data_IF_845390875566
#
_entry.id   IF_845390875566
#
_cell.length_a   1.000
_cell.length_b   1.000
_cell.length_c   1.000
_cell.angle_alpha   90.00
_cell.angle_beta   90.00
_cell.angle_gamma   90.00
#
_symmetry.space_group_name_H-M   'P 1'
#
loop_
_entity.id
_entity.type
_entity.pdbx_description
1 polymer ?
#
# COMPACT_ATOMS: atom_id res chain seq x y z
N UNK A 1 12.96 -6.68 11.42
CA UNK A 1 11.52 -7.09 10.84
C UNK A 1 12.15 -8.44 9.76
N UNK A 2 11.16 -9.68 9.76
CA UNK A 2 11.62 -10.72 9.23
C UNK A 2 10.20 -10.62 7.87
N UNK A 3 10.55 -11.53 6.77
CA UNK A 3 10.02 -11.65 5.51
C UNK A 3 8.62 -12.74 5.89
N UNK A 4 8.38 -13.20 6.81
CA UNK A 4 7.26 -13.52 7.47
C UNK A 4 6.32 -12.30 8.61
N UNK A 5 7.13 -10.87 8.76
CA UNK A 5 6.27 -10.26 8.94
C UNK A 5 5.78 -9.32 8.29
N UNK A 6 6.60 -8.75 7.01
CA UNK A 6 5.75 -8.52 6.31
C UNK A 6 4.75 -9.24 5.00
N UNK A 7 4.44 -10.38 5.15
CA UNK A 7 3.65 -11.90 4.44
C UNK A 7 2.47 -10.94 5.23
N UNK A 8 2.56 -11.15 6.54
CA UNK A 8 1.35 -10.87 7.25
C UNK A 8 0.81 -9.67 7.53
N UNK A 9 1.33 -8.40 7.38
CA UNK A 9 0.92 -7.35 7.08
C UNK A 9 0.39 -7.30 6.04
N UNK A 10 1.12 -8.07 4.57
CA UNK A 10 -0.13 -7.82 3.62
C UNK A 10 -1.21 -8.23 3.59
N UNK A 11 -1.40 -9.69 4.52
CA UNK A 11 -2.60 -10.19 4.33
C UNK A 11 -3.26 -9.59 5.29
N UNK A 12 -2.72 -8.63 6.25
CA UNK A 12 -3.63 -8.41 7.36
C UNK A 12 -4.71 -6.70 6.31
N UNK A 13 -4.01 -6.48 5.11
CA UNK A 13 -5.02 -5.15 4.74
C UNK A 13 -5.95 -5.29 3.86
N UNK A 14 -6.39 -6.77 4.00
CA UNK A 14 -7.73 -7.27 3.35
C UNK A 14 -8.57 -6.99 4.63
N UNK A 15 -8.48 -7.18 5.78
CA UNK A 15 -9.53 -7.37 7.31
C UNK A 15 -9.47 -6.09 7.95
N UNK A 16 -8.82 -5.20 8.07
CA UNK A 16 -8.72 -3.44 8.36
C UNK A 16 -8.94 -4.21 9.77
N UNK A 17 -7.76 -4.29 10.07
CA UNK A 17 -7.45 -4.72 11.71
C UNK A 17 -6.52 -3.46 12.29
N UNK A 18 -7.50 -2.34 13.00
CA UNK A 18 -6.87 -1.32 13.83
C UNK A 18 -5.67 -1.73 15.11
N UNK A 19 -5.90 -2.57 15.19
CA UNK A 19 -5.13 -3.31 16.79
C UNK A 19 -3.71 -4.56 16.43
N UNK A 20 -3.71 -4.45 15.32
CA UNK A 20 -2.65 -5.29 14.96
C UNK A 20 -1.26 -4.73 14.69
N UNK A 21 -0.67 -5.27 15.90
CA UNK A 21 0.76 -5.12 15.83
C UNK A 21 1.84 -6.71 15.75
N UNK A 22 2.75 -6.12 14.75
CA UNK A 22 3.63 -6.77 13.87
C UNK A 22 4.63 -6.78 13.61
N UNK A 23 5.59 -7.54 14.30
CA UNK A 23 7.04 -7.36 14.37
C UNK A 23 7.33 -5.83 15.28
N UNK A 24 7.11 -5.24 16.22
CA UNK A 24 7.15 -3.79 16.66
C UNK A 24 6.31 -3.08 15.42
N UNK A 25 5.31 -2.95 14.85
CA UNK A 25 4.67 -2.14 13.77
C UNK A 25 3.74 -2.39 14.32
N UNK A 26 2.77 -0.56 14.66
CA UNK A 26 1.43 -0.60 15.01
C UNK A 26 0.63 0.25 14.08
N UNK A 27 -0.45 -0.19 13.38
CA UNK A 27 -0.99 0.84 12.61
C UNK A 27 -1.43 2.11 13.49
N UNK A 28 -1.82 3.23 12.89
CA UNK A 28 -1.66 4.25 13.23
C UNK A 28 -3.74 4.72 13.71
N UNK A 29 -4.04 5.58 14.10
CA UNK A 29 -5.55 5.64 13.63
C UNK A 29 -6.05 6.62 12.10
N UNK A 30 -5.10 6.54 11.59
CA UNK A 30 -5.38 7.72 9.86
C UNK A 30 -4.49 6.59 9.43
N UNK A 31 -4.22 5.50 9.84
CA UNK A 31 -3.35 4.12 9.35
C UNK A 31 -3.62 3.74 7.59
N UNK A 32 -5.03 4.38 7.19
CA UNK A 32 -5.40 3.49 6.20
C UNK A 32 -6.01 4.77 5.17
N UNK A 33 -6.32 4.33 3.87
CA UNK A 33 -6.90 5.13 2.61
C UNK A 33 -8.03 5.77 2.86
N UNK A 34 -8.76 5.12 3.64
CA UNK A 34 -9.82 6.10 4.19
C UNK A 34 -9.58 6.79 5.18
N UNK A 35 -9.38 6.61 6.07
CA UNK A 35 -8.81 7.85 6.92
C UNK A 35 -7.86 8.71 7.08
N UNK A 36 -6.91 8.91 6.50
CA UNK A 36 -5.35 9.24 6.21
C UNK A 36 -5.79 10.77 5.55
N UNK A 37 -5.47 11.62 6.23
CA UNK A 37 -5.36 12.91 5.65
C UNK A 37 -4.89 13.04 4.33
N UNK A 38 -5.25 13.81 3.20
CA UNK A 38 -4.62 14.55 2.31
C UNK A 38 -4.68 13.51 1.21
N UNK A 39 -5.35 11.85 1.46
CA UNK A 39 -5.64 11.13 0.11
C UNK A 39 -6.54 11.08 0.37
N UNK A 40 -7.15 11.17 -1.73
CA UNK A 40 -8.15 10.99 -2.12
C UNK A 40 -8.71 9.87 -3.26
N UNK A 41 -9.00 8.40 -3.05
CA UNK A 41 -9.02 7.14 -4.24
C UNK A 41 -9.53 8.01 -5.55
N UNK A 42 -8.42 7.81 -6.29
CA UNK A 42 -9.39 8.16 -8.06
C UNK A 42 -10.20 6.63 -7.86
N UNK A 43 -9.78 5.73 -7.22
CA UNK A 43 -10.52 3.93 -7.35
C UNK A 43 -10.95 3.77 -6.75
N UNK A 44 -12.54 3.76 -6.94
CA UNK A 44 -13.30 3.01 -5.60
C UNK A 44 -12.89 1.67 -4.84
N UNK A 45 -11.98 1.36 -4.94
CA UNK A 45 -11.53 -0.65 -4.69
C UNK A 45 -9.91 -0.36 -4.15
N UNK A 46 -9.85 0.51 -4.03
CA UNK A 46 -8.18 0.74 -3.85
C UNK A 46 -8.43 0.42 -2.36
N UNK A 47 -7.26 0.14 -1.86
CA UNK A 47 -7.17 -0.33 0.19
C UNK A 47 -5.44 -0.09 0.11
N UNK A 48 -5.23 0.36 1.20
CA UNK A 48 -3.91 0.63 1.42
C UNK A 48 -3.71 1.11 3.02
N UNK A 49 -2.62 0.31 3.75
CA UNK A 49 -2.54 0.91 5.31
C UNK A 49 -0.82 0.83 5.71
N UNK A 50 -0.70 2.14 6.14
CA UNK A 50 0.55 1.82 6.74
C UNK A 50 0.70 1.69 8.01
N UNK A 51 1.79 1.44 8.67
CA UNK A 51 2.09 0.74 10.01
C UNK A 51 3.60 1.11 10.12
N UNK A 52 3.66 1.64 11.58
CA UNK A 52 4.84 2.48 12.02
C UNK A 52 6.06 1.62 13.35
N UNK A 53 7.04 1.58 13.55
CA UNK A 53 7.51 1.31 14.88
C UNK A 53 7.82 2.69 15.61
N UNK A 54 8.77 2.49 16.34
CA UNK A 54 9.10 3.44 18.17
C UNK A 54 9.95 4.09 17.52
N UNK A 55 10.83 3.71 16.27
CA UNK A 55 12.28 4.03 15.52
C UNK A 55 11.72 5.14 14.31
N UNK A 56 10.12 4.96 13.86
CA UNK A 56 9.75 5.94 12.80
C UNK A 56 9.87 5.42 11.38
N UNK A 57 10.30 4.13 11.57
CA UNK A 57 10.20 3.37 10.11
C UNK A 57 8.87 2.62 9.89
N UNK A 58 8.59 2.63 8.55
CA UNK A 58 7.03 2.92 7.98
C UNK A 58 6.97 2.16 6.93
N UNK A 59 6.18 1.14 7.14
CA UNK A 59 5.78 -0.01 6.06
C UNK A 59 4.68 0.43 5.62
N UNK A 60 4.33 0.58 4.15
CA UNK A 60 3.02 0.93 3.40
C UNK A 60 2.42 -0.78 2.60
N UNK A 61 1.53 -0.91 3.04
CA UNK A 61 0.85 -2.34 2.59
C UNK A 61 -0.50 -1.57 1.80
N UNK A 62 -0.06 -2.72 0.11
CA UNK A 62 -1.40 -2.12 -0.73
C UNK A 62 -2.51 -3.44 -0.35
N UNK A 63 -3.89 -3.63 -0.59
CA UNK A 63 -4.35 -4.37 -0.82
C UNK A 63 -4.42 -4.84 -1.65
N UNK A 64 -4.80 -6.30 -2.21
CA UNK A 64 -4.91 -6.79 -3.62
C UNK A 64 -5.92 -6.43 -4.39
N UNK A 65 -6.12 -7.15 -5.18
CA UNK A 65 -7.52 -7.57 -5.43
C UNK A 65 -8.69 -8.42 -4.90
N UNK A 66 -9.81 -8.75 -4.40
CA UNK A 66 -10.63 -9.32 -3.97
C UNK A 66 -11.16 -10.81 -5.55
N UNK A 67 -11.06 -10.43 -6.72
CA UNK A 67 -11.46 -11.09 -7.92
C UNK A 67 -9.87 -11.09 -8.56
N UNK A 68 -8.97 -11.94 -8.94
CA UNK A 68 -7.81 -12.24 -9.95
C UNK A 68 -8.49 -12.52 -11.15
N UNK A 69 -9.58 -12.62 -11.56
CA UNK A 69 -9.97 -12.69 -12.90
C UNK A 69 -9.93 -10.98 -13.26
N UNK A 70 -10.54 -9.85 -12.64
CA UNK A 70 -10.39 -8.86 -12.78
C UNK A 70 -9.04 -8.14 -12.80
N UNK A 71 -8.04 -8.73 -12.15
CA UNK A 71 -6.67 -8.42 -12.05
C UNK A 71 -6.45 -8.75 -13.75
N UNK A 72 -6.09 -9.60 -14.13
CA UNK A 72 -6.13 -10.13 -15.30
C UNK A 72 -6.56 -9.38 -16.60
N UNK A 73 -7.27 -9.26 -16.38
CA UNK A 73 -8.62 -8.47 -17.46
C UNK A 73 -8.56 -6.90 -17.60
N UNK A 74 -7.86 -6.18 -16.19
CA UNK A 74 -7.92 -4.96 -15.93
C UNK A 74 -5.97 -4.52 -16.15
N UNK A 75 -5.35 -5.78 -15.74
CA UNK A 75 -3.73 -5.48 -15.89
C UNK A 75 -3.83 -5.62 -17.13
N UNK A 76 -3.55 -4.51 -18.33
CA UNK A 76 -2.90 -3.79 -19.27
C UNK A 76 -1.12 -3.76 -18.31
N UNK A 77 -0.71 -4.88 -17.82
CA UNK A 77 0.20 -4.99 -17.50
C UNK A 77 1.43 -5.50 -18.90
N UNK A 78 0.61 -5.18 -19.68
CA UNK A 78 1.55 -5.19 -20.70
C UNK A 78 2.54 -4.89 -21.29
N UNK A 79 3.96 -5.19 -21.93
CA UNK A 79 5.34 -5.31 -21.88
C UNK A 79 5.37 -3.60 -22.17
N UNK A 80 4.72 -2.67 -22.67
CA UNK A 80 5.11 -1.68 -22.88
C UNK A 80 3.33 -0.60 -22.03
N UNK A 81 4.35 0.02 -20.70
CA UNK A 81 3.62 0.77 -19.83
C UNK A 81 3.54 2.18 -20.45
N UNK A 82 1.99 2.56 -21.01
CA UNK A 82 2.27 3.82 -21.89
C UNK A 82 1.87 4.82 -20.68
N UNK A 83 3.57 5.32 -21.20
CA UNK A 83 4.49 6.72 -20.28
C UNK A 83 3.24 7.58 -19.89
N UNK A 84 2.59 7.62 -20.71
CA UNK A 84 1.52 8.98 -20.68
C UNK A 84 -0.06 9.09 -20.05
N UNK A 85 -0.14 7.12 -19.71
CA UNK A 85 -1.41 7.06 -19.21
C UNK A 85 -1.57 5.47 -18.01
N UNK A 86 -0.93 5.66 -16.83
CA UNK A 86 -0.44 4.46 -15.93
C UNK A 86 -1.56 4.38 -15.40
N UNK A 87 -2.12 2.80 -14.56
CA UNK A 87 -3.05 2.13 -14.72
C UNK A 87 -3.71 2.79 -13.15
N UNK A 88 -4.22 3.51 -13.25
CA UNK A 88 -5.43 4.16 -12.24
C UNK A 88 -4.91 4.02 -10.40
N UNK A 89 -4.92 2.57 -10.28
CA UNK A 89 -4.62 2.05 -9.19
C UNK A 89 -3.02 2.20 -8.86
N UNK A 90 -1.85 2.36 -9.75
CA UNK A 90 -0.72 2.68 -9.31
C UNK A 90 -0.46 4.03 -9.46
N UNK A 91 -1.65 5.46 -10.02
CA UNK A 91 -1.52 6.67 -9.16
C UNK A 91 -2.23 6.70 -7.83
N UNK A 92 -3.23 5.71 -7.33
CA UNK A 92 -3.51 5.45 -6.07
C UNK A 92 -2.48 5.04 -5.19
N UNK A 93 -1.93 4.42 -5.40
CA UNK A 93 -0.44 3.38 -4.66
C UNK A 93 0.33 4.71 -4.60
N UNK A 94 0.42 5.46 -4.87
CA UNK A 94 1.51 6.50 -5.15
C UNK A 94 1.44 7.60 -4.55
N UNK A 95 -0.44 7.86 -5.08
CA UNK A 95 -0.59 9.34 -3.88
C UNK A 95 -0.86 8.77 -2.62
N UNK A 96 -1.05 7.71 -1.75
CA UNK A 96 -1.12 6.96 -0.76
C UNK A 96 0.43 7.04 -0.29
N UNK A 97 1.03 6.67 -0.70
CA UNK A 97 2.42 6.57 -0.45
C UNK A 97 2.75 8.46 -0.39
N UNK A 98 2.50 9.13 -0.95
CA UNK A 98 2.97 11.13 -0.54
C UNK A 98 2.64 10.93 0.34
N UNK A 99 0.88 10.83 0.47
CA UNK A 99 0.07 11.23 1.89
C UNK A 99 0.64 10.39 2.97
N UNK A 100 0.88 9.48 3.32
CA UNK A 100 1.78 8.98 4.42
C UNK A 100 3.03 9.55 4.26
N UNK A 101 4.09 9.72 3.57
CA UNK A 101 5.38 10.90 3.52
C UNK A 101 4.93 12.03 3.91
N UNK A 102 4.00 13.15 3.29
CA UNK A 102 3.27 14.12 4.39
C UNK A 102 3.27 13.95 5.70
N UNK A 103 2.62 13.21 5.98
CA UNK A 103 2.06 12.89 7.72
C UNK A 103 3.54 12.50 8.51
N UNK A 104 3.85 11.09 7.88
CA UNK A 104 5.53 10.94 8.48
C UNK A 104 7.09 11.42 8.73
N UNK A 105 6.71 12.64 7.21
CA UNK A 105 8.05 13.14 7.31
C UNK A 105 8.95 12.44 6.22
N UNK A 106 9.49 13.33 5.21
CA UNK A 106 10.42 13.02 3.99
C UNK A 106 11.99 12.07 4.61
N UNK A 107 12.01 12.23 6.03
CA UNK A 107 13.30 11.45 6.26
C UNK A 107 12.85 9.94 6.74
N UNK A 108 11.20 9.71 6.76
CA UNK A 108 10.77 8.32 7.40
C UNK A 108 11.50 7.26 6.50
N UNK A 109 12.00 6.56 6.66
CA UNK A 109 12.92 5.15 6.04
C UNK A 109 11.35 4.07 5.77
N UNK A 110 11.06 4.32 4.49
CA UNK A 110 9.53 3.69 4.19
C UNK A 110 10.14 2.26 3.54
N UNK A 111 9.40 1.24 3.57
CA UNK A 111 9.25 -0.59 3.42
C UNK A 111 8.31 0.00 2.54
N UNK A 112 7.77 -1.37 1.06
CA UNK A 112 6.46 -1.86 1.14
C UNK A 112 6.25 -3.33 0.92
N UNK A 113 5.00 -3.87 0.94
CA UNK A 113 4.69 -5.13 0.96
C UNK A 113 3.14 -4.71 0.24
N UNK A 114 2.68 -6.40 -0.21
CA UNK A 114 1.41 -5.93 -1.09
C UNK A 114 1.81 -8.10 -1.03
N UNK A 115 0.43 -8.22 -1.23
CA UNK A 115 -0.18 -9.68 -2.21
C UNK A 115 -0.38 -9.47 -3.50
N UNK A 116 -0.04 -10.58 -4.01
CA UNK A 116 -1.79 -10.74 -5.65
C UNK A 116 -1.10 -9.24 -5.81
N UNK A 117 -1.77 -8.50 -6.63
CA UNK A 117 -1.85 -6.63 -7.43
C UNK A 117 -1.09 -6.10 -6.31
N UNK A 118 -2.02 -6.23 -5.02
CA UNK A 118 -0.56 -5.58 -4.19
C UNK A 118 0.89 -5.44 -3.70
N UNK A 119 0.97 -6.81 -4.26
CA UNK A 119 2.88 -7.00 -4.32
C UNK A 119 3.15 -6.20 -5.52
N UNK A 120 2.07 -5.79 -6.64
CA UNK A 120 2.78 -5.27 -7.63
C UNK A 120 2.59 -4.16 -7.59
N UNK A 121 1.73 -3.57 -6.52
CA UNK A 121 2.10 -1.63 -6.43
C UNK A 121 3.02 -1.27 -5.64
N UNK A 122 3.08 -2.15 -4.68
CA UNK A 122 4.84 -2.27 -3.94
C UNK A 122 5.79 -2.79 -4.51
N UNK A 123 6.12 -3.17 -5.19
CA UNK A 123 7.46 -3.55 -6.05
C UNK A 123 7.33 -2.43 -7.03
N UNK A 124 6.03 -1.24 -7.99
CA UNK A 124 6.43 -0.16 -8.51
C UNK A 124 6.57 0.70 -7.88
N UNK A 125 5.66 1.19 -7.24
CA UNK A 125 6.23 2.55 -6.11
C UNK A 125 7.58 2.42 -5.02
N UNK A 126 8.33 1.13 -5.12
CA UNK A 126 9.43 0.84 -4.36
C UNK A 126 10.65 1.37 -5.12
N UNK A 127 10.48 1.39 -6.98
CA UNK A 127 11.38 1.85 -7.93
C UNK A 127 11.49 3.35 -8.42
#
# INVERSE_FOLDING_TARGET
MTTFDYARLALEVYFDNPDLEVGGYTRPTDGTSDTLIGFTPITTNFFGAYYKDTAGNVIITYRGTDSLGELLSNASWGTDWPVNDPPLQVLDAYNFYLAVVAVEGSSANVSFAGHSLGGGLAGTIAV
#
